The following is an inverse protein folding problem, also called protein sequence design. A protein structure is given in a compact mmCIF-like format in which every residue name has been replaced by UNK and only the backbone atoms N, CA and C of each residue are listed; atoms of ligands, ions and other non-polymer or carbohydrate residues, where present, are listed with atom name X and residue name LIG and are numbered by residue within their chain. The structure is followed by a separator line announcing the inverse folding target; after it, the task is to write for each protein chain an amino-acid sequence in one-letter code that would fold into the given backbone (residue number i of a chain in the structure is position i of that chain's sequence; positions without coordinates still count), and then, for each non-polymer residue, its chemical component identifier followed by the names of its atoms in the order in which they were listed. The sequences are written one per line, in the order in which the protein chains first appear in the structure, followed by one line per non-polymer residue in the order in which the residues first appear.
data_IF_145449589368
#
_entry.id   IF_145449589368
#
_cell.length_a   1.000
_cell.length_b   1.000
_cell.length_c   1.000
_cell.angle_alpha   90.00
_cell.angle_beta   90.00
_cell.angle_gamma   90.00
#
_symmetry.space_group_name_H-M   'P 1'
#
loop_
_entity.id
_entity.type
_entity.pdbx_description
1 polymer ?
#
# COMPACT_ATOMS: atom_id res chain seq x y z
N UNK A 1 -10.75 -17.26 -14.59
CA UNK A 1 -9.33 -17.99 -14.74
C UNK A 1 -9.12 -19.24 -13.66
N UNK A 2 -9.31 -20.27 -14.97
CA UNK A 2 -8.94 -21.82 -13.44
C UNK A 2 -7.35 -21.61 -13.13
N UNK A 3 -7.62 -21.95 -11.91
CA UNK A 3 -6.60 -21.82 -11.45
C UNK A 3 -5.78 -23.59 -11.25
N UNK A 4 -6.95 -24.63 -11.50
CA UNK A 4 -6.81 -25.77 -11.71
C UNK A 4 -5.63 -25.90 -12.75
N UNK A 5 -5.15 -25.16 -13.69
CA UNK A 5 -3.72 -25.50 -14.65
C UNK A 5 -2.33 -24.92 -13.62
N UNK A 6 -2.60 -24.64 -13.02
CA UNK A 6 -1.61 -24.14 -11.78
C UNK A 6 -1.18 -25.33 -10.61
N UNK A 7 -0.54 -26.59 -11.23
CA UNK A 7 -0.37 -27.42 -10.31
C UNK A 7 0.37 -27.53 -8.95
N UNK A 8 1.14 -26.17 -9.07
CA UNK A 8 2.26 -25.93 -7.91
C UNK A 8 1.17 -24.58 -7.03
N UNK A 9 0.36 -24.51 -7.13
CA UNK A 9 -0.22 -23.53 -6.00
C UNK A 9 -1.25 -23.87 -5.21
N UNK A 10 -0.79 -24.44 -3.60
CA UNK A 10 -1.39 -24.91 -2.79
C UNK A 10 -2.01 -23.84 -1.96
N UNK A 11 -2.50 -23.89 -1.11
CA UNK A 11 -3.95 -23.73 -0.15
C UNK A 11 -3.18 -22.15 0.57
N UNK A 12 -1.60 -23.09 1.06
CA UNK A 12 -0.76 -22.25 1.69
C UNK A 12 -0.49 -21.12 0.92
N UNK A 13 0.02 -20.96 0.18
CA UNK A 13 0.75 -20.19 -1.46
C UNK A 13 -0.52 -19.08 -1.51
N UNK A 14 -1.65 -19.47 -1.65
CA UNK A 14 -3.15 -18.51 -1.61
C UNK A 14 -2.92 -17.81 -0.64
N UNK A 15 -2.40 -18.50 0.88
CA UNK A 15 -3.38 -17.92 1.93
C UNK A 15 -2.19 -17.29 2.60
N UNK A 16 -0.55 -17.03 2.24
CA UNK A 16 -0.26 -15.90 2.06
C UNK A 16 0.08 -15.01 1.15
N UNK A 17 -0.58 -15.23 -0.19
CA UNK A 17 -0.60 -14.22 -0.61
C UNK A 17 -2.00 -13.32 -0.43
N UNK A 18 -3.06 -13.47 0.33
CA UNK A 18 -3.78 -13.08 1.08
C UNK A 18 -3.72 -11.98 1.99
N UNK A 19 -2.90 -12.78 2.73
CA UNK A 19 -2.47 -12.32 4.29
C UNK A 19 -1.16 -10.86 3.35
N UNK A 20 -0.79 -11.13 2.11
CA UNK A 20 0.33 -9.93 1.81
C UNK A 20 -0.34 -8.82 1.36
N UNK A 21 -1.11 -9.29 0.56
CA UNK A 21 -2.58 -8.48 0.17
C UNK A 21 -3.22 -7.43 0.75
N UNK A 22 -3.48 -8.40 2.02
CA UNK A 22 -3.92 -7.78 3.51
C UNK A 22 -3.63 -6.46 3.55
N UNK A 23 -1.81 -6.51 3.95
CA UNK A 23 -0.99 -5.66 4.97
C UNK A 23 -1.13 -4.23 4.20
N UNK A 24 -0.78 -3.69 5.07
CA UNK A 24 -0.61 -2.13 4.98
C UNK A 24 0.50 -1.48 4.54
N UNK A 25 0.58 -1.30 3.45
CA UNK A 25 2.67 -1.29 3.14
C UNK A 25 2.69 -0.10 1.85
N UNK A 26 1.98 0.91 2.53
CA UNK A 26 2.48 2.49 1.87
C UNK A 26 4.09 3.01 1.69
N UNK A 27 4.08 3.55 0.67
CA UNK A 27 5.84 3.69 0.61
C UNK A 27 6.59 4.42 1.86
N UNK A 28 7.23 4.20 2.44
CA UNK A 28 8.11 4.58 3.66
C UNK A 28 7.39 4.03 4.96
N UNK A 29 6.34 2.86 4.64
CA UNK A 29 5.90 2.17 5.65
C UNK A 29 5.27 0.36 5.49
N UNK A 30 6.64 -0.10 5.06
CA UNK A 30 5.98 -1.72 4.42
C UNK A 30 6.52 -2.58 5.67
N UNK A 31 6.73 -2.45 6.69
CA UNK A 31 7.17 -3.29 7.91
C UNK A 31 6.02 -4.56 7.75
N UNK A 32 4.81 -4.46 7.73
CA UNK A 32 3.74 -5.33 7.90
C UNK A 32 4.03 -6.15 6.63
N UNK A 33 3.64 -5.92 5.27
CA UNK A 33 4.08 -6.14 4.32
C UNK A 33 5.51 -7.28 4.49
N UNK A 34 6.48 -6.58 4.61
CA UNK A 34 8.04 -7.02 4.55
C UNK A 34 7.73 -8.82 5.71
N UNK A 35 7.20 -7.84 7.10
CA UNK A 35 7.19 -9.02 7.80
C UNK A 35 6.38 -10.46 7.75
N UNK A 36 5.00 -10.40 6.34
CA UNK A 36 4.76 -11.25 6.43
C UNK A 36 5.36 -11.80 5.06
N UNK A 37 6.10 -11.15 4.22
CA UNK A 37 6.88 -12.01 3.33
C UNK A 37 8.11 -12.64 4.24
N UNK A 38 8.71 -11.73 4.80
CA UNK A 38 9.84 -12.93 5.31
C UNK A 38 9.20 -14.20 6.05
N UNK A 39 8.31 -14.10 7.28
CA UNK A 39 7.87 -15.05 7.78
C UNK A 39 7.44 -16.35 6.95
N UNK A 40 6.69 -16.29 6.10
CA UNK A 40 6.76 -16.95 4.59
C UNK A 40 7.56 -17.93 4.13
N UNK A 41 9.08 -17.15 3.73
CA UNK A 41 10.31 -16.97 3.05
C UNK A 41 11.01 -18.13 3.68
N UNK A 42 10.95 -17.49 4.93
CA UNK A 42 11.83 -18.13 6.12
C UNK A 42 11.48 -19.98 6.39
N UNK A 43 10.38 -20.53 6.00
CA UNK A 43 10.02 -21.51 6.19
C UNK A 43 10.91 -22.63 4.79
N UNK A 44 11.72 -21.87 4.02
CA UNK A 44 12.39 -22.60 2.78
C UNK A 44 14.20 -21.93 2.67
N UNK A 45 14.14 -20.88 3.34
CA UNK A 45 15.34 -19.53 2.90
C UNK A 45 15.86 -19.08 4.10
N UNK A 46 17.17 -18.50 3.97
CA UNK A 46 17.63 -17.90 4.84
C UNK A 46 16.74 -16.39 4.89
N UNK A 47 16.57 -15.80 5.83
CA UNK A 47 15.79 -14.47 5.72
C UNK A 47 16.44 -13.45 5.96
N UNK A 48 16.97 -11.83 5.92
CA UNK A 48 17.34 -11.00 6.58
C UNK A 48 16.88 -10.00 5.85
N UNK A 49 17.09 -8.55 6.69
CA UNK A 49 16.13 -7.14 6.15
C UNK A 49 17.11 -5.88 6.52
N UNK A 50 17.38 -5.14 5.63
CA UNK A 50 17.96 -3.46 5.70
C UNK A 50 17.05 -2.30 6.80
N UNK A 51 17.54 -1.72 7.22
CA UNK A 51 17.19 -0.44 7.80
C UNK A 51 16.12 0.24 6.73
N UNK A 52 15.89 -0.13 5.98
CA UNK A 52 14.61 0.02 4.83
C UNK A 52 13.79 -0.52 4.39
N UNK A 53 13.77 -1.63 5.61
CA UNK A 53 12.56 -2.88 5.11
C UNK A 53 13.03 -3.68 3.64
N UNK A 54 13.49 -3.08 2.53
CA UNK A 54 14.31 -4.03 1.64
C UNK A 54 14.81 -5.78 2.21
N UNK A 55 13.55 -6.60 1.86
CA UNK A 55 13.63 -8.24 2.58
C UNK A 55 14.17 -8.84 1.42
N UNK A 56 15.34 -10.12 1.78
CA UNK A 56 15.62 -10.57 1.20
C UNK A 56 15.94 -12.40 1.85
N UNK A 57 15.89 -12.99 0.64
CA UNK A 57 15.77 -14.60 1.10
C UNK A 57 16.70 -15.31 0.19
N UNK A 58 17.67 -16.16 0.70
CA UNK A 58 18.53 -16.97 0.15
C UNK A 58 18.61 -18.35 0.42
N UNK A 59 18.31 -18.76 -1.09
CA UNK A 59 18.87 -20.50 -1.38
C UNK A 59 19.63 -20.98 -2.04
N UNK A 60 20.33 -21.72 -1.49
CA UNK A 60 21.76 -22.34 -2.08
C UNK A 60 22.70 -21.21 -1.52
N UNK A 61 23.42 -20.48 -0.61
CA UNK A 61 24.39 -19.85 -0.99
C UNK A 61 25.58 -19.86 -1.06
N UNK A 62 25.61 -20.98 -1.12
CA UNK A 62 27.21 -21.68 -1.98
C UNK A 62 27.17 -21.88 -3.24
N UNK A 63 26.35 -21.80 -4.22
CA UNK A 63 25.98 -21.96 -5.54
C UNK A 63 26.95 -21.22 -5.85
N UNK A 64 27.60 -21.73 -7.37
CA UNK A 64 28.71 -21.10 -8.21
C UNK A 64 27.46 -20.04 -9.01
N UNK A 65 26.61 -20.03 -9.34
CA UNK A 65 25.98 -19.21 -9.97
C UNK A 65 24.41 -18.36 -9.18
N UNK A 66 24.23 -17.63 -9.26
CA UNK A 66 23.22 -16.85 -8.54
C UNK A 66 22.11 -16.18 -9.44
N UNK A 67 20.87 -16.41 -9.53
CA UNK A 67 19.55 -15.47 -10.11
C UNK A 67 18.84 -14.88 -8.69
N UNK A 68 18.76 -13.49 -8.85
CA UNK A 68 17.83 -12.79 -8.08
C UNK A 68 16.99 -12.42 -8.93
N UNK A 69 15.87 -12.28 -8.07
CA UNK A 69 14.23 -11.95 -8.53
C UNK A 69 14.00 -10.90 -7.62
N UNK A 70 13.55 -9.96 -8.22
CA UNK A 70 13.35 -8.68 -7.46
C UNK A 70 11.75 -8.27 -7.55
N UNK A 71 11.20 -7.69 -6.88
CA UNK A 71 9.79 -7.28 -6.69
C UNK A 71 9.48 -6.32 -5.82
N UNK A 72 8.85 -5.18 -5.97
CA UNK A 72 8.72 -4.40 -5.19
C UNK A 72 7.50 -4.50 -4.24
N UNK A 73 7.18 -4.33 -2.74
CA UNK A 73 6.29 -5.01 -1.65
C UNK A 73 5.56 -3.32 -1.48
N UNK A 74 6.05 -2.30 -1.41
CA UNK A 74 5.03 -0.96 -1.06
C UNK A 74 3.51 -1.36 -2.10
N UNK A 75 2.59 -0.33 -2.06
CA UNK A 75 1.52 0.30 -2.61
C UNK A 75 1.23 1.88 -2.34
N UNK A 76 0.84 2.35 -3.49
CA UNK A 76 0.31 3.57 -3.55
C UNK A 76 -0.60 3.41 -2.43
N UNK A 77 -0.90 5.29 -1.78
CA UNK A 77 -0.50 5.91 -0.96
C UNK A 77 -0.91 6.95 -0.50
N UNK A 78 -1.08 7.80 0.63
CA UNK A 78 -1.25 8.69 0.96
C UNK A 78 -0.76 9.37 2.25
N UNK A 79 0.47 10.08 2.24
CA UNK A 79 1.08 10.73 3.61
C UNK A 79 -0.05 12.12 3.76
N UNK A 80 0.35 11.80 5.61
CA UNK A 80 -0.58 13.04 5.82
C UNK A 80 0.49 13.83 5.93
N UNK A 81 0.00 15.77 5.82
CA UNK A 81 0.50 16.53 5.60
C UNK A 81 0.16 17.56 7.31
N UNK A 82 -0.65 17.87 7.14
CA UNK A 82 -1.59 18.88 8.60
C UNK A 82 -2.53 18.40 8.82
N UNK A 83 -3.10 18.40 10.00
CA UNK A 83 -4.33 18.44 10.20
C UNK A 83 -5.00 19.69 10.82
N UNK A 84 -6.05 19.75 9.86
CA UNK A 84 -6.57 21.57 10.77
C UNK A 84 -7.52 21.84 11.72
N UNK A 85 -7.69 22.45 11.98
CA UNK A 85 -8.34 22.81 13.57
C UNK A 85 -10.13 22.42 13.61
N UNK A 86 -10.21 21.78 12.11
CA UNK A 86 -11.53 21.36 12.48
C UNK A 86 -11.49 19.38 12.09
N UNK A 87 -9.89 19.33 12.41
CA UNK A 87 -9.78 17.90 12.58
C UNK A 87 -9.93 16.92 11.04
N UNK A 88 -9.79 17.79 9.68
CA UNK A 88 -9.50 17.44 8.44
C UNK A 88 -8.14 17.05 8.06
N UNK A 89 -7.47 16.16 7.33
CA UNK A 89 -6.73 15.64 7.47
C UNK A 89 -6.45 16.05 5.90
N UNK A 90 -5.21 16.77 5.79
CA UNK A 90 -4.88 16.78 4.16
C UNK A 90 -3.32 16.03 3.94
N UNK A 91 -3.07 15.96 2.61
CA UNK A 91 -2.69 14.70 2.26
C UNK A 91 -1.77 14.56 0.86
N UNK A 92 -0.37 14.03 0.75
CA UNK A 92 0.05 14.54 -0.41
C UNK A 92 -0.29 12.73 -0.99
N UNK A 93 -0.08 12.56 -1.98
CA UNK A 93 -0.14 11.05 -2.85
C UNK A 93 1.32 10.51 -2.72
N UNK A 94 1.66 9.13 -2.65
CA UNK A 94 2.46 8.65 -2.99
C UNK A 94 2.17 7.44 -3.92
N UNK A 95 3.43 7.71 -5.30
CA UNK A 95 2.67 6.81 -6.36
C UNK A 95 1.61 7.28 -7.14
N UNK A 96 1.12 6.43 -8.74
CA UNK A 96 0.56 7.16 -9.27
C UNK A 96 -0.57 7.25 -9.04
N UNK A 97 -1.76 7.92 -8.53
CA UNK A 97 -3.17 7.94 -8.02
C UNK A 97 -4.01 8.85 -9.01
N UNK A 98 -4.82 8.65 -9.64
CA UNK A 98 -6.11 8.59 -10.83
C UNK A 98 -6.85 9.74 -9.51
N UNK A 99 -6.74 10.59 -9.41
CA UNK A 99 -7.56 11.81 -8.28
C UNK A 99 -8.94 11.65 -8.97
N UNK A 100 -9.60 11.14 -9.82
CA UNK A 100 -10.84 11.27 -10.17
C UNK A 100 -12.09 9.86 -9.77
N UNK A 101 -11.03 9.32 -9.45
CA UNK A 101 -11.57 7.79 -8.51
C UNK A 101 -11.49 8.09 -6.88
N UNK A 102 -10.55 8.99 -6.85
CA UNK A 102 -10.12 8.99 -5.01
C UNK A 102 -11.45 9.57 -4.22
N UNK A 103 -12.68 10.35 -4.65
CA UNK A 103 -12.86 11.21 -3.50
C UNK A 103 -14.52 10.67 -3.52
N UNK A 104 -14.61 10.10 -2.19
CA UNK A 104 -15.88 9.14 -1.32
C UNK A 104 -15.33 7.57 -1.31
N UNK A 105 -13.58 7.58 -1.41
CA UNK A 105 -12.78 6.18 -1.30
C UNK A 105 -13.20 6.35 0.30
N UNK A 106 -12.90 5.38 1.29
CA UNK A 106 -12.70 4.77 2.19
C UNK A 106 -11.22 4.56 2.21
N UNK A 107 -10.53 4.93 3.29
CA UNK A 107 -8.95 4.80 3.86
C UNK A 107 -8.97 4.54 5.17
N UNK A 108 -7.72 3.66 5.26
CA UNK A 108 -6.74 3.84 6.33
C UNK A 108 -5.86 4.49 6.51
N UNK A 109 -6.05 5.24 8.16
CA UNK A 109 -4.86 5.84 8.51
C UNK A 109 -3.82 5.40 9.58
N UNK A 110 -2.96 4.96 9.11
CA UNK A 110 -1.48 4.52 10.07
C UNK A 110 -0.87 5.22 11.40
N UNK A 111 -1.31 5.48 12.65
CA UNK A 111 -1.27 6.24 13.07
C UNK A 111 -0.42 5.76 14.25
N UNK A 112 0.91 5.30 14.80
CA UNK A 112 1.51 4.82 16.07
C UNK A 112 1.00 3.62 16.42
N UNK A 113 1.00 2.57 15.53
CA UNK A 113 0.21 1.31 16.04
C UNK A 113 -1.79 1.46 15.49
N UNK A 114 -2.12 2.62 15.85
CA UNK A 114 -3.42 2.34 15.60
C UNK A 114 -3.88 2.85 14.14
N UNK A 115 -4.84 2.04 13.68
CA UNK A 115 -5.73 1.82 12.48
C UNK A 115 -6.72 2.27 12.55
N UNK A 116 -7.09 3.83 11.81
CA UNK A 116 -8.05 4.59 12.24
C UNK A 116 -8.56 4.61 10.54
N UNK A 117 -10.05 4.67 10.16
CA UNK A 117 -10.97 4.35 9.21
C UNK A 117 -11.26 6.30 9.03
N UNK A 118 -11.28 6.59 7.59
CA UNK A 118 -11.53 8.02 7.16
C UNK A 118 -11.84 7.80 6.01
N UNK A 119 -12.50 9.11 5.15
CA UNK A 119 -13.14 8.52 4.11
C UNK A 119 -12.58 10.39 3.39
N UNK A 120 -12.76 10.42 2.16
CA UNK A 120 -11.91 11.24 1.19
C UNK A 120 -12.77 12.30 0.75
N UNK A 121 -13.08 13.27 1.69
CA UNK A 121 -14.02 14.62 0.87
C UNK A 121 -13.52 15.05 -0.23
N UNK A 122 -14.80 16.06 -0.45
CA UNK A 122 -14.55 16.93 -1.59
C UNK A 122 -15.42 17.71 -1.52
N UNK A 123 -15.25 19.04 -1.88
CA UNK A 123 -16.58 20.18 -2.00
C UNK A 123 -17.51 20.09 -3.10
N UNK A 124 -18.93 19.84 -2.23
CA UNK A 124 -20.23 18.91 -2.77
C UNK A 124 -20.13 19.71 -4.21
N UNK A 125 -21.05 19.05 -5.17
CA UNK A 125 -21.20 19.91 -6.74
C UNK A 125 -21.85 20.88 -6.22
N UNK A 126 -23.47 21.71 -5.72
CA UNK A 126 -23.97 22.27 -5.39
C UNK A 126 -23.20 23.26 -5.02
N UNK A 127 -22.33 23.34 -4.10
CA UNK A 127 -21.28 25.05 -3.46
C UNK A 127 -20.01 24.99 -4.74
N UNK A 128 -19.76 24.20 -5.32
CA UNK A 128 -18.92 24.76 -6.56
C UNK A 128 -19.03 25.21 -7.52
N UNK A 129 -18.15 26.55 -7.80
CA UNK A 129 -18.77 27.61 -9.09
C UNK A 129 -18.07 27.13 -10.37
N UNK A 130 -18.84 27.52 -11.65
CA UNK A 130 -19.02 26.78 -12.75
C UNK A 130 -17.66 26.25 -13.16
N UNK A 131 -16.21 27.66 -12.73
CA UNK A 131 -14.67 27.30 -13.30
C UNK A 131 -14.40 26.06 -12.41
N UNK A 132 -14.68 25.93 -11.37
CA UNK A 132 -14.35 24.91 -10.74
C UNK A 132 -14.60 23.47 -10.62
N UNK A 133 -15.68 23.04 -11.61
CA UNK A 133 -16.51 22.09 -12.10
C UNK A 133 -15.98 21.87 -13.42
N UNK A 134 -15.09 22.41 -13.75
CA UNK A 134 -14.47 22.07 -15.17
C UNK A 134 -12.97 22.02 -15.30
N UNK A 135 -12.60 22.32 -14.26
CA UNK A 135 -10.94 22.27 -13.61
C UNK A 135 -11.14 21.04 -13.13
N UNK A 136 -9.61 20.45 -13.69
CA UNK A 136 -9.26 18.98 -13.22
C UNK A 136 -9.52 19.01 -11.25
N UNK A 137 -9.27 18.05 -10.69
CA UNK A 137 -9.18 17.67 -9.83
C UNK A 137 -7.46 18.03 -9.13
N UNK A 138 -7.86 18.82 -8.05
CA UNK A 138 -6.58 19.35 -7.15
C UNK A 138 -6.46 18.42 -5.77
N UNK A 139 -5.76 17.80 -5.51
CA UNK A 139 -5.44 17.18 -4.52
C UNK A 139 -5.51 17.96 -3.37
N UNK A 140 -5.09 19.30 -2.81
CA UNK A 140 -5.15 20.35 -2.18
C UNK A 140 -6.46 20.91 -1.79
N UNK A 141 -7.44 20.16 -2.52
CA UNK A 141 -8.64 20.90 -2.34
C UNK A 141 -9.75 19.17 -1.96
N UNK A 142 -8.97 18.39 -1.78
CA UNK A 142 -9.61 16.95 -0.92
C UNK A 142 -9.15 17.13 0.57
N UNK A 143 -9.79 16.46 1.56
CA UNK A 143 -9.62 16.04 2.50
C UNK A 143 -9.85 14.86 2.95
N UNK A 144 -9.28 14.35 4.43
CA UNK A 144 -9.55 12.45 4.78
C UNK A 144 -10.88 13.08 6.06
N UNK A 145 -11.87 12.93 6.25
CA UNK A 145 -13.08 12.93 7.29
C UNK A 145 -12.95 12.02 8.18
#
# INVERSE_FOLDING_TARGET
MDLSDYKNIDESSIGFLENLLSSYSPSGYEMEAAHCWMDYVHQFAAVDSDVLCNSYGVINPEADFKVMLCGHIDEIGFQVMHIDDNGFIYVRKHGGIDLLTVPGTEVVILSRGNKVRGVIGKKPIHLQTADERVKALDLDKLWID
#
